data_IF_709803655898
#
_entry.id   IF_709803655898
#
_cell.length_a   1.000
_cell.length_b   1.000
_cell.length_c   1.000
_cell.angle_alpha   90.00
_cell.angle_beta   90.00
_cell.angle_gamma   90.00
#
_symmetry.space_group_name_H-M   'P 1'
#
loop_
_entity.id
_entity.type
_entity.pdbx_description
1 polymer ?
#
# COMPACT_ATOMS: atom_id res chain seq x y z
N UNK A 1 44.44 0.02 49.02
CA UNK A 1 43.82 -0.20 47.79
C UNK A 1 43.39 0.52 46.64
N UNK A 2 44.32 0.50 45.53
CA UNK A 2 44.92 1.56 44.78
C UNK A 2 44.33 0.82 43.63
N UNK A 3 43.79 1.75 42.79
CA UNK A 3 42.75 1.76 41.38
C UNK A 3 44.07 1.18 40.20
N UNK A 4 43.92 0.13 39.69
CA UNK A 4 44.34 0.05 38.40
C UNK A 4 43.61 0.23 37.39
N UNK A 5 44.12 1.55 36.56
CA UNK A 5 43.70 1.97 35.33
C UNK A 5 44.58 1.54 34.11
N UNK A 6 44.35 0.28 33.16
CA UNK A 6 44.76 0.08 31.99
C UNK A 6 43.70 0.57 30.76
N UNK A 7 44.95 1.39 30.33
CA UNK A 7 45.61 1.90 28.45
C UNK A 7 45.30 0.82 27.78
N UNK A 8 44.83 0.69 26.73
CA UNK A 8 44.37 0.10 25.56
C UNK A 8 45.01 1.31 24.55
N UNK A 9 46.15 0.54 23.90
CA UNK A 9 46.78 1.18 22.64
C UNK A 9 46.08 1.00 21.49
N UNK A 10 45.91 2.50 20.66
CA UNK A 10 45.76 2.31 19.55
C UNK A 10 46.76 1.89 18.47
N UNK A 11 46.64 0.93 17.40
CA UNK A 11 46.97 0.52 16.17
C UNK A 11 45.96 0.21 15.18
N UNK A 12 45.63 1.45 14.65
CA UNK A 12 44.94 1.05 13.43
C UNK A 12 45.95 1.22 11.91
N UNK A 13 46.07 0.24 11.73
CA UNK A 13 47.15 0.30 10.26
C UNK A 13 46.10 0.18 8.80
N UNK A 14 46.24 0.73 8.19
CA UNK A 14 45.36 0.90 7.07
C UNK A 14 45.59 0.48 5.56
N UNK A 15 45.13 -0.63 5.25
CA UNK A 15 45.33 -0.79 3.81
C UNK A 15 43.88 -0.73 3.02
N UNK A 16 44.59 -0.15 2.01
CA UNK A 16 43.82 0.37 1.21
C UNK A 16 43.69 -0.61 -0.31
N UNK A 17 42.36 -1.47 -0.47
CA UNK A 17 42.46 -2.11 -1.18
C UNK A 17 41.64 -1.38 -2.87
N UNK A 18 42.22 -1.48 -3.76
CA UNK A 18 42.00 -1.04 -4.88
C UNK A 18 41.13 -2.01 -5.56
N UNK A 19 39.36 -1.34 -5.88
CA UNK A 19 38.77 -2.07 -7.23
C UNK A 19 38.77 -1.64 -8.05
N UNK A 20 39.32 -2.66 -8.94
CA UNK A 20 39.44 -2.86 -10.14
C UNK A 20 38.09 -3.11 -11.36
N UNK A 21 38.14 -1.78 -12.19
CA UNK A 21 36.72 -1.45 -13.21
C UNK A 21 37.09 -2.34 -13.98
N UNK A 22 36.07 -3.56 -14.40
CA UNK A 22 36.01 -4.39 -14.97
C UNK A 22 34.77 -3.87 -16.13
N UNK A 23 35.23 -3.76 -17.36
CA UNK A 23 34.13 -2.78 -18.32
C UNK A 23 33.51 -4.15 -19.08
N UNK A 24 32.57 -3.93 -18.90
CA UNK A 24 31.17 -4.92 -19.86
C UNK A 24 30.73 -4.23 -20.94
N UNK A 25 31.14 -4.37 -22.08
CA UNK A 25 29.79 -3.29 -22.99
C UNK A 25 28.58 -4.49 -23.54
N UNK A 26 27.51 -3.86 -23.84
CA UNK A 26 26.62 -4.12 -24.41
C UNK A 26 25.74 -5.09 -24.25
N UNK A 27 24.63 -5.39 -23.65
CA UNK A 27 22.88 -5.41 -23.76
C UNK A 27 22.13 -5.79 -22.64
N UNK A 28 21.54 -5.17 -22.01
CA UNK A 28 20.64 -4.75 -21.07
C UNK A 28 20.39 -3.64 -20.54
N UNK A 29 19.21 -3.78 -20.79
CA UNK A 29 18.83 -2.23 -20.34
C UNK A 29 18.07 -2.84 -18.95
N UNK A 30 19.42 -2.43 -18.00
CA UNK A 30 19.61 -3.41 -16.70
C UNK A 30 18.36 -2.84 -16.02
N UNK A 31 18.39 -3.55 -14.77
CA UNK A 31 17.07 -3.41 -13.78
C UNK A 31 17.55 -1.94 -12.96
N UNK A 32 18.36 -1.02 -12.94
CA UNK A 32 18.97 0.23 -12.85
C UNK A 32 17.61 0.62 -12.63
N UNK A 33 17.57 1.36 -13.85
CA UNK A 33 16.40 2.47 -14.41
C UNK A 33 15.15 1.52 -13.58
N UNK A 34 14.28 0.69 -13.23
CA UNK A 34 13.07 0.10 -12.60
C UNK A 34 13.46 0.42 -10.85
N UNK A 35 14.53 -0.03 -11.14
CA UNK A 35 15.08 0.31 -9.46
C UNK A 35 14.82 1.64 -9.06
N UNK A 36 15.14 2.58 -9.50
CA UNK A 36 15.19 4.35 -9.00
C UNK A 36 14.23 4.73 -7.75
N UNK A 37 13.57 4.11 -7.17
CA UNK A 37 13.01 4.40 -5.91
C UNK A 37 12.46 3.27 -5.16
N UNK A 38 12.09 2.29 -5.55
CA UNK A 38 12.32 1.08 -4.74
C UNK A 38 12.62 1.17 -3.68
N UNK A 39 11.68 0.66 -2.85
CA UNK A 39 11.56 0.01 -1.17
C UNK A 39 12.16 -0.90 -0.78
N UNK A 40 13.34 -0.55 -0.34
CA UNK A 40 14.01 -1.54 0.61
C UNK A 40 13.25 -2.05 2.05
N UNK A 41 13.89 -2.95 2.96
CA UNK A 41 13.18 -3.33 3.85
C UNK A 41 13.42 -2.15 4.91
N UNK A 42 12.63 -2.33 5.92
CA UNK A 42 12.54 -0.60 6.87
C UNK A 42 12.67 0.45 6.68
N UNK A 43 11.72 0.95 4.89
CA UNK A 43 11.80 2.05 4.42
C UNK A 43 10.41 2.88 4.77
N UNK A 44 9.24 1.26 5.16
CA UNK A 44 8.12 1.43 5.51
C UNK A 44 8.14 0.88 7.10
N UNK A 45 7.00 1.77 7.87
CA UNK A 45 6.64 1.28 9.05
C UNK A 45 6.83 0.06 9.39
N UNK A 46 7.08 -0.93 10.25
CA UNK A 46 6.38 -2.40 10.38
C UNK A 46 5.47 -2.49 11.23
N UNK A 47 4.78 -3.68 11.24
CA UNK A 47 3.47 -3.76 12.09
C UNK A 47 4.17 -3.96 13.66
N UNK A 48 4.85 -3.20 13.86
CA UNK A 48 5.64 -2.96 15.81
C UNK A 48 4.65 -2.09 16.51
N UNK A 49 3.40 -1.44 16.10
CA UNK A 49 3.14 -0.52 17.39
C UNK A 49 2.21 -1.33 18.26
N UNK A 50 1.69 -2.53 17.91
CA UNK A 50 1.05 -3.27 18.74
C UNK A 50 1.04 -4.42 19.71
N UNK A 51 0.36 -4.17 21.01
CA UNK A 51 0.74 -5.38 22.08
C UNK A 51 0.81 -6.82 21.32
N UNK A 52 1.72 -7.41 21.57
CA UNK A 52 1.36 -9.24 20.75
C UNK A 52 1.08 -10.25 22.23
N UNK A 53 0.52 -11.32 21.54
CA UNK A 53 0.52 -12.44 23.03
C UNK A 53 1.79 -12.76 22.98
N UNK A 54 1.94 -13.32 23.93
CA UNK A 54 3.28 -13.99 24.48
C UNK A 54 3.00 -15.37 23.55
N UNK A 55 1.94 -16.09 23.17
CA UNK A 55 2.11 -17.16 22.79
C UNK A 55 1.53 -16.73 21.29
N UNK A 56 2.18 -17.40 20.01
CA UNK A 56 1.83 -17.21 18.88
C UNK A 56 2.16 -18.16 17.76
N UNK A 57 1.45 -18.87 16.95
CA UNK A 57 0.91 -19.77 15.92
C UNK A 57 2.56 -19.44 14.66
N UNK A 58 2.74 -18.04 14.54
CA UNK A 58 3.77 -17.34 13.68
C UNK A 58 5.03 -18.79 13.18
N UNK A 59 5.79 -18.68 14.39
CA UNK A 59 6.62 -20.36 14.59
C UNK A 59 6.62 -21.52 13.31
N UNK A 60 5.14 -21.66 13.64
CA UNK A 60 4.85 -23.40 13.05
C UNK A 60 4.34 -22.83 11.38
N UNK A 61 4.44 -21.83 10.87
CA UNK A 61 3.77 -21.50 9.65
C UNK A 61 4.83 -21.70 8.89
N UNK A 62 5.21 -22.33 7.50
CA UNK A 62 6.60 -21.80 6.38
C UNK A 62 5.77 -22.34 5.28
N UNK A 63 6.55 -22.24 4.26
CA UNK A 63 6.49 -21.97 2.87
C UNK A 63 7.12 -23.64 2.93
N UNK A 64 6.50 -24.52 1.75
CA UNK A 64 6.59 -25.95 1.44
C UNK A 64 7.98 -25.96 1.24
N UNK A 65 8.30 -26.69 1.57
CA UNK A 65 9.97 -26.82 1.17
C UNK A 65 10.18 -27.41 0.02
N UNK A 66 10.08 -27.49 -0.60
CA UNK A 66 9.70 -27.89 -2.63
C UNK A 66 9.81 -26.41 -2.99
N UNK A 67 8.98 -25.33 -2.69
CA UNK A 67 8.76 -23.76 -2.89
C UNK A 67 9.88 -23.47 -2.80
N UNK A 68 10.27 -23.43 -1.60
CA UNK A 68 11.21 -22.72 -0.51
C UNK A 68 12.72 -22.73 -1.28
N UNK A 69 13.03 -23.87 -1.87
CA UNK A 69 14.69 -23.83 -2.28
C UNK A 69 14.19 -23.17 -4.34
N UNK A 70 13.14 -23.23 -4.49
CA UNK A 70 13.44 -22.15 -6.08
C UNK A 70 13.19 -20.70 -5.74
N UNK A 71 14.32 -20.41 -6.60
CA UNK A 71 14.66 -18.49 -6.83
C UNK A 71 13.39 -18.68 -7.83
N UNK A 72 12.71 -17.26 -7.06
CA UNK A 72 11.53 -16.76 -7.65
C UNK A 72 12.37 -15.83 -8.93
N UNK A 73 12.59 -16.27 -9.99
CA UNK A 73 12.15 -14.98 -10.95
C UNK A 73 10.78 -15.10 -11.61
N UNK A 74 10.35 -14.06 -11.82
CA UNK A 74 8.66 -13.63 -12.28
C UNK A 74 8.38 -12.51 -13.17
N UNK A 75 8.38 -12.44 -14.42
CA UNK A 75 7.89 -11.45 -14.91
C UNK A 75 6.65 -10.41 -14.14
N UNK A 76 6.82 -9.24 -14.59
CA UNK A 76 5.91 -8.25 -14.66
C UNK A 76 4.74 -8.90 -14.83
N UNK A 77 3.54 -8.74 -13.94
CA UNK A 77 2.11 -8.97 -14.52
C UNK A 77 1.56 -10.39 -14.36
N UNK A 78 2.61 -11.31 -14.14
CA UNK A 78 2.22 -12.51 -13.35
C UNK A 78 2.01 -13.04 -12.13
N UNK A 79 1.09 -13.90 -11.94
CA UNK A 79 0.58 -13.93 -10.63
C UNK A 79 1.73 -14.92 -10.19
N UNK A 80 2.40 -14.78 -8.42
CA UNK A 80 3.03 -15.35 -7.81
C UNK A 80 2.00 -15.46 -6.85
N UNK A 81 2.42 -17.21 -7.00
CA UNK A 81 1.76 -18.03 -5.76
C UNK A 81 2.11 -18.89 -5.08
N UNK A 82 2.38 -19.32 -3.79
CA UNK A 82 3.20 -20.80 -3.25
C UNK A 82 1.79 -20.48 -1.85
N UNK A 83 2.48 -21.64 -1.47
CA UNK A 83 1.75 -22.68 -0.36
C UNK A 83 2.28 -22.32 1.19
N UNK A 84 1.89 -21.84 2.42
CA UNK A 84 2.30 -22.02 3.60
C UNK A 84 1.15 -23.22 4.07
N UNK A 85 2.25 -23.89 5.01
CA UNK A 85 1.61 -25.51 5.83
C UNK A 85 2.21 -24.60 7.35
N UNK A 86 0.91 -25.42 8.08
CA UNK A 86 1.09 -25.26 9.41
C UNK A 86 1.69 -26.51 10.10
N UNK A 87 2.62 -26.26 10.73
CA UNK A 87 3.76 -27.98 11.38
C UNK A 87 3.27 -28.44 12.56
N UNK A 88 2.08 -27.93 13.71
CA UNK A 88 1.81 -28.28 14.01
C UNK A 88 0.18 -29.07 14.18
N UNK A 89 -0.07 -29.28 15.23
CA UNK A 89 -1.74 -30.07 15.62
C UNK A 89 -2.63 -28.69 15.96
N UNK A 90 -1.97 -27.96 16.33
CA UNK A 90 -3.15 -26.61 16.89
C UNK A 90 -3.85 -25.99 15.52
N UNK A 91 -2.84 -25.98 14.57
CA UNK A 91 -3.31 -25.36 13.20
C UNK A 91 -3.92 -26.21 12.00
N UNK A 92 -3.27 -27.24 12.18
CA UNK A 92 -4.00 -28.52 11.48
C UNK A 92 -5.19 -28.40 10.47
N UNK A 93 -6.12 -27.69 11.21
CA UNK A 93 -7.63 -26.94 10.97
C UNK A 93 -8.12 -26.66 9.99
N UNK A 94 -6.76 -25.37 9.84
CA UNK A 94 -6.93 -24.26 8.85
C UNK A 94 -7.12 -22.97 10.21
N UNK A 95 -7.98 -21.67 9.87
CA UNK A 95 -8.93 -21.00 10.75
C UNK A 95 -7.86 -19.64 10.49
N UNK A 96 -6.59 -19.63 10.68
CA UNK A 96 -5.40 -18.52 10.92
C UNK A 96 -5.72 -17.93 9.61
N UNK A 97 -5.22 -16.09 10.23
CA UNK A 97 -5.53 -15.22 9.44
C UNK A 97 -4.43 -14.35 9.03
N UNK A 98 -3.48 -14.40 7.73
CA UNK A 98 -2.42 -13.80 6.83
C UNK A 98 -2.58 -12.79 6.44
N UNK A 99 -1.98 -11.55 6.43
CA UNK A 99 -1.71 -10.36 5.73
C UNK A 99 -0.42 -10.38 4.80
N UNK A 100 -0.52 -10.24 3.64
CA UNK A 100 0.70 -10.35 2.43
C UNK A 100 0.65 -8.76 2.23
N UNK A 101 1.77 -8.31 2.41
CA UNK A 101 2.91 -6.64 1.75
C UNK A 101 3.83 -7.52 0.80
N UNK A 102 3.63 -6.88 0.11
CA UNK A 102 4.98 -6.61 -1.16
C UNK A 102 5.37 -5.26 -0.85
N UNK A 103 6.43 -5.04 -1.00
CA UNK A 103 6.74 -3.70 -1.21
C UNK A 103 8.31 -3.48 -1.70
N UNK A 104 7.90 -2.68 -2.95
CA UNK A 104 9.55 -1.93 -3.96
C UNK A 104 9.22 -1.56 -4.57
N UNK A 105 8.83 -0.91 -6.47
CA UNK A 105 8.39 -0.39 -7.23
C UNK A 105 7.39 0.23 -6.56
N UNK A 106 6.52 -0.94 -6.34
CA UNK A 106 4.86 -0.70 -5.93
C UNK A 106 5.09 -1.43 -4.08
N UNK A 107 3.80 -0.69 -3.79
CA UNK A 107 2.89 -1.49 -2.82
C UNK A 107 2.06 -2.20 -3.08
N UNK A 108 1.71 -3.65 -3.05
CA UNK A 108 0.66 -4.51 -3.00
C UNK A 108 0.88 -5.73 -1.90
N UNK A 109 -0.72 -5.72 -2.01
CA UNK A 109 -1.33 -6.62 -1.08
C UNK A 109 -1.30 -8.27 -1.85
N UNK A 110 -1.56 -9.05 -1.01
CA UNK A 110 -1.60 -10.70 -1.54
C UNK A 110 -3.12 -11.15 -1.27
N UNK A 111 -3.83 -12.16 -1.43
CA UNK A 111 -4.50 -12.56 -1.36
C UNK A 111 -3.97 -14.02 -0.71
N UNK A 112 -4.57 -14.58 0.08
CA UNK A 112 -4.63 -15.47 1.18
C UNK A 112 -6.17 -16.54 1.30
N UNK A 113 -5.82 -17.45 1.16
CA UNK A 113 -7.01 -18.67 0.65
C UNK A 113 -6.65 -19.86 2.23
N UNK A 114 -7.28 -19.79 3.11
CA UNK A 114 -7.24 -21.26 3.43
C UNK A 114 -7.95 -22.36 2.83
N UNK A 115 -7.17 -23.46 2.88
CA UNK A 115 -7.62 -24.32 2.31
C UNK A 115 -8.06 -25.64 2.84
N UNK A 116 -8.08 -25.03 4.92
CA UNK A 116 -8.89 -25.97 5.73
C UNK A 116 -8.47 -27.35 6.20
N UNK A 117 -7.00 -27.24 5.80
CA UNK A 117 -6.13 -28.33 6.27
C UNK A 117 -4.89 -28.10 6.64
N UNK A 118 -5.03 -27.03 7.14
CA UNK A 118 -3.53 -26.72 7.59
C UNK A 118 -2.71 -26.18 6.72
N UNK A 119 -3.34 -25.71 5.28
CA UNK A 119 -2.36 -24.99 4.19
C UNK A 119 -3.09 -24.39 4.12
N UNK A 120 -2.35 -23.01 3.08
CA UNK A 120 -2.78 -21.54 2.82
C UNK A 120 -1.99 -21.08 1.60
N UNK A 121 -3.22 -21.07 0.44
CA UNK A 121 -2.55 -21.05 -1.06
C UNK A 121 -2.50 -18.97 -0.85
N UNK A 122 -1.20 -18.89 -0.97
CA UNK A 122 -1.51 -17.16 -0.50
C UNK A 122 -0.51 -16.82 -2.15
N UNK A 123 -0.93 -15.41 -2.92
CA UNK A 123 -0.62 -15.18 -3.77
C UNK A 123 -0.65 -13.57 -3.76
N UNK A 124 -0.38 -13.00 -4.98
CA UNK A 124 0.17 -11.69 -5.45
C UNK A 124 0.44 -11.01 -7.11
N UNK A 125 0.28 -10.07 -7.56
CA UNK A 125 0.51 -9.39 -8.70
C UNK A 125 1.80 -8.29 -8.90
N UNK A 126 2.58 -8.92 -8.81
CA UNK A 126 3.57 -7.14 -9.20
C UNK A 126 3.56 -6.91 -10.52
N UNK A 127 2.80 -5.73 -11.31
CA UNK A 127 2.85 -5.32 -12.45
C UNK A 127 4.34 -4.16 -12.47
N UNK A 128 4.70 -4.08 -11.72
CA UNK A 128 6.16 -3.03 -11.94
C UNK A 128 7.13 -3.80 -11.46
N UNK A 129 8.02 -3.97 -12.51
CA UNK A 129 9.48 -4.34 -12.47
C UNK A 129 10.66 -3.87 -11.79
N UNK A 130 10.92 -4.93 -11.01
CA UNK A 130 11.96 -4.39 -9.76
C UNK A 130 11.87 -5.46 -8.78
N UNK A 131 12.95 -4.86 -7.71
CA UNK A 131 12.67 -5.76 -6.51
C UNK A 131 12.38 -5.86 -5.14
N UNK A 132 11.23 -6.49 -4.77
CA UNK A 132 10.20 -6.34 -3.94
C UNK A 132 10.75 -7.39 -3.04
N UNK A 133 10.36 -6.59 -1.43
CA UNK A 133 10.22 -7.13 -0.40
C UNK A 133 9.04 -7.33 -0.49
N UNK A 134 8.99 -8.86 0.26
CA UNK A 134 7.40 -9.49 0.71
C UNK A 134 7.19 -10.00 2.26
N UNK A 135 6.55 -9.16 2.91
CA UNK A 135 6.20 -9.78 4.32
C UNK A 135 4.91 -10.81 4.44
N UNK A 136 5.36 -11.64 5.24
CA UNK A 136 4.00 -12.54 5.36
C UNK A 136 3.67 -12.46 6.89
N UNK A 137 2.51 -11.26 7.50
CA UNK A 137 2.30 -11.59 8.95
C UNK A 137 1.12 -12.68 9.13
N UNK A 138 1.73 -13.07 10.09
CA UNK A 138 0.07 -13.91 11.00
C UNK A 138 -0.38 -13.13 11.49
N UNK A 139 -2.14 -12.58 11.81
CA UNK A 139 -2.80 -11.72 11.92
C UNK A 139 -2.96 -12.16 13.18
N UNK A 140 -3.77 -13.32 12.84
CA UNK A 140 -4.22 -13.58 13.62
C UNK A 140 -4.17 -15.56 14.09
N UNK A 141 -3.59 -16.63 14.84
CA UNK A 141 -3.83 -17.82 14.64
C UNK A 141 -5.43 -18.77 14.88
N UNK A 142 -6.15 -17.94 15.39
CA UNK A 142 -7.88 -18.25 16.14
C UNK A 142 -8.18 -17.27 15.19
N UNK A 143 -9.24 -16.84 14.22
CA UNK A 143 -10.62 -16.43 14.13
C UNK A 143 -11.66 -16.45 14.27
N UNK A 144 -12.79 -15.71 15.19
CA UNK A 144 -13.87 -16.22 15.10
C UNK A 144 -14.62 -16.38 13.52
N UNK A 145 -15.33 -17.16 13.57
CA UNK A 145 -16.27 -17.29 12.29
C UNK A 145 -17.06 -15.72 12.16
N UNK A 146 -17.01 -15.36 10.89
CA UNK A 146 -17.53 -14.16 10.66
C UNK A 146 -19.11 -14.19 10.58
N UNK A 147 -19.99 -15.24 11.04
CA UNK A 147 -21.36 -14.86 12.08
C UNK A 147 -21.42 -14.98 13.42
N UNK A 148 -20.10 -14.73 13.78
CA UNK A 148 -20.02 -14.84 15.52
C UNK A 148 -19.75 -13.02 15.95
N UNK A 149 -19.70 -12.21 14.84
CA UNK A 149 -19.54 -10.69 15.13
C UNK A 149 -20.93 -9.73 14.90
N UNK A 150 -21.40 -8.82 15.80
CA UNK A 150 -20.17 -8.61 17.58
C UNK A 150 -19.79 -9.83 17.93
N UNK A 151 -18.47 -9.96 18.17
CA UNK A 151 -18.21 -11.07 19.57
C UNK A 151 -19.58 -10.45 20.79
N UNK A 152 -20.13 -11.35 21.36
CA UNK A 152 -21.00 -11.01 22.23
C UNK A 152 -19.97 -10.33 23.37
N UNK A 153 -20.88 -8.85 24.04
CA UNK A 153 -19.97 -8.29 24.72
C UNK A 153 -19.18 -8.81 26.24
N UNK A 154 -18.61 -9.16 26.55
CA UNK A 154 -17.67 -9.77 27.82
C UNK A 154 -18.40 -10.69 28.73
N UNK A 155 -17.87 -11.88 29.43
CA UNK A 155 -18.22 -12.88 30.19
C UNK A 155 -19.58 -13.38 29.52
N UNK A 156 -18.89 -14.50 28.34
CA UNK A 156 -19.41 -15.71 27.89
C UNK A 156 -18.10 -16.68 27.89
N UNK A 157 -16.78 -15.99 27.98
CA UNK A 157 -15.58 -16.77 27.91
C UNK A 157 -15.05 -17.06 26.22
N UNK A 158 -15.28 -15.91 25.19
CA UNK A 158 -15.10 -15.78 23.86
C UNK A 158 -14.22 -14.30 24.21
N UNK A 159 -13.15 -13.83 24.35
CA UNK A 159 -11.99 -12.37 24.41
C UNK A 159 -12.02 -12.42 22.89
N UNK A 160 -12.45 -11.11 22.40
CA UNK A 160 -11.40 -10.39 21.50
C UNK A 160 -10.37 -10.75 20.69
N UNK A 161 -9.99 -11.26 19.62
CA UNK A 161 -8.80 -12.63 19.29
C UNK A 161 -7.86 -11.28 18.80
N UNK A 162 -6.64 -11.48 20.07
CA UNK A 162 -5.32 -10.52 19.95
C UNK A 162 -4.60 -10.52 18.95
N UNK A 163 -4.66 -9.22 18.24
CA UNK A 163 -3.92 -8.78 17.20
C UNK A 163 -2.54 -9.35 17.35
N UNK A 164 -1.52 -10.81 16.67
CA UNK A 164 -0.36 -11.46 16.88
C UNK A 164 0.48 -10.20 15.89
N UNK A 165 0.36 -9.97 14.89
CA UNK A 165 1.20 -9.12 14.20
C UNK A 165 3.11 -9.47 13.66
N UNK A 166 2.97 -10.84 13.94
CA UNK A 166 4.42 -11.83 13.97
C UNK A 166 4.50 -12.33 12.52
N UNK A 167 5.90 -12.23 12.28
CA UNK A 167 6.39 -12.37 10.79
C UNK A 167 5.99 -14.06 10.41
N UNK A 168 5.89 -14.68 9.78
CA UNK A 168 5.57 -16.05 9.18
C UNK A 168 7.00 -16.68 9.35
N UNK A 169 7.79 -17.86 9.73
CA UNK A 169 8.99 -18.27 9.20
C UNK A 169 9.51 -18.56 8.32
N UNK A 170 10.87 -17.43 7.69
CA UNK A 170 11.22 -17.15 6.39
C UNK A 170 10.96 -15.94 5.43
N UNK A 171 10.53 -14.93 6.01
CA UNK A 171 9.77 -13.65 5.93
C UNK A 171 10.80 -12.84 6.89
N UNK A 172 11.05 -11.45 6.57
CA UNK A 172 10.89 -10.96 5.09
C UNK A 172 11.43 -11.90 4.33
N UNK A 173 11.23 -11.63 2.82
CA UNK A 173 11.84 -12.33 1.17
C UNK A 173 11.86 -11.09 0.63
N UNK A 174 13.24 -11.49 -0.40
CA UNK A 174 13.42 -10.48 -1.60
C UNK A 174 12.85 -11.57 -2.85
N UNK A 175 12.16 -10.64 -3.42
CA UNK A 175 12.03 -11.67 -4.95
C UNK A 175 12.10 -10.41 -6.03
N UNK A 176 12.53 -10.89 -7.13
CA UNK A 176 12.76 -9.82 -8.47
C UNK A 176 11.87 -10.55 -9.37
N UNK A 177 11.30 -9.22 -9.69
CA UNK A 177 10.56 -9.44 -10.82
C UNK A 177 11.15 -8.04 -12.02
N UNK A 178 11.29 -9.04 -12.92
CA UNK A 178 11.80 -8.69 -14.85
C UNK A 178 10.85 -8.05 -15.55
N UNK A 179 11.09 -6.97 -16.26
CA UNK A 179 10.50 -6.46 -17.12
C UNK A 179 9.77 -7.75 -18.11
N UNK A 180 8.42 -7.67 -18.44
CA UNK A 180 7.80 -9.11 -19.45
C UNK A 180 9.14 -8.84 -20.60
N UNK A 181 9.25 -9.90 -20.85
CA UNK A 181 10.53 -10.39 -22.61
C UNK A 181 9.16 -9.71 -23.58
N UNK A 182 9.85 -8.55 -24.55
CA UNK A 182 9.34 -7.62 -25.42
C UNK A 182 8.00 -8.49 -25.97
N UNK A 183 6.50 -7.90 -25.46
CA UNK A 183 5.62 -7.49 -26.28
C UNK A 183 5.34 -6.86 -25.71
N UNK A 184 5.64 -5.73 -27.10
CA UNK A 184 4.97 -4.16 -27.29
C UNK A 184 5.95 -3.27 -26.82
N UNK A 185 6.72 -2.67 -26.83
CA UNK A 185 6.84 -0.96 -26.86
C UNK A 185 5.21 -0.27 -26.65
N UNK A 186 4.19 -0.74 -25.51
CA UNK A 186 3.41 -0.70 -26.19
C UNK A 186 3.43 1.35 -26.05
N UNK A 187 3.74 2.02 -26.75
CA UNK A 187 3.54 3.43 -26.97
C UNK A 187 2.61 3.48 -25.98
N UNK A 188 2.77 4.15 -25.25
CA UNK A 188 1.97 4.29 -23.40
C UNK A 188 0.99 5.57 -24.36
N UNK A 189 -0.24 4.17 -25.08
CA UNK A 189 -1.61 4.84 -25.24
C UNK A 189 -2.01 5.74 -23.86
N UNK A 190 -2.65 7.16 -24.23
CA UNK A 190 -2.99 7.84 -22.94
C UNK A 190 -4.00 6.73 -22.37
N UNK A 191 -3.99 6.49 -20.95
CA UNK A 191 -5.21 5.45 -20.68
C UNK A 191 -6.26 5.90 -20.87
N UNK A 192 -7.37 5.89 -21.06
CA UNK A 192 -9.09 6.42 -20.92
C UNK A 192 -9.22 6.66 -19.28
N UNK A 193 -10.01 7.39 -19.32
CA UNK A 193 -10.42 8.59 -18.26
C UNK A 193 -10.91 7.03 -17.48
N UNK A 194 -10.90 6.50 -16.52
CA UNK A 194 -11.75 5.57 -15.03
C UNK A 194 -13.37 6.10 -15.19
N UNK A 195 -14.07 4.80 -15.54
CA UNK A 195 -15.73 5.02 -15.30
C UNK A 195 -15.74 4.42 -14.04
N UNK A 196 -16.91 4.76 -13.35
CA UNK A 196 -17.57 4.60 -12.39
C UNK A 196 -17.49 3.19 -11.62
N UNK A 197 -17.95 2.01 -12.70
CA UNK A 197 -17.51 0.61 -12.48
C UNK A 197 -16.40 0.18 -12.48
N UNK A 198 -15.13 0.68 -13.02
CA UNK A 198 -13.88 0.43 -13.04
C UNK A 198 -13.63 0.69 -11.58
N UNK A 199 -13.94 1.92 -10.83
CA UNK A 199 -13.35 2.82 -10.13
C UNK A 199 -14.23 1.75 -8.76
N UNK A 200 -15.61 0.68 -8.82
CA UNK A 200 -16.05 0.04 -8.24
C UNK A 200 -15.60 -1.38 -7.16
N UNK A 201 -15.34 -1.73 -6.35
CA UNK A 201 -14.61 -2.73 -5.99
C UNK A 201 -16.02 -3.77 -6.21
N UNK A 202 -15.88 -5.58 -6.99
CA UNK A 202 -17.21 -6.11 -7.11
C UNK A 202 -16.71 -7.53 -6.00
N UNK A 203 -15.47 -7.39 -5.86
CA UNK A 203 -15.27 -8.54 -5.37
C UNK A 203 -14.00 -8.70 -4.31
N UNK A 204 -13.89 -9.26 -3.63
CA UNK A 204 -12.45 -8.97 -2.60
C UNK A 204 -11.13 -9.32 -2.99
N UNK A 205 -10.96 -9.44 -4.35
CA UNK A 205 -9.62 -9.77 -5.21
C UNK A 205 -9.86 -9.03 -6.10
N UNK A 206 -10.53 -7.92 -6.35
CA UNK A 206 -10.93 -7.32 -7.52
C UNK A 206 -9.48 -6.02 -7.29
N UNK A 207 -9.29 -5.45 -6.27
CA UNK A 207 -8.61 -4.49 -5.24
C UNK A 207 -7.69 -5.15 -5.81
N UNK A 208 -7.06 -6.18 -5.83
CA UNK A 208 -5.41 -6.95 -5.89
C UNK A 208 -5.12 -6.82 -7.55
N UNK A 209 -5.99 -6.74 -8.63
CA UNK A 209 -5.83 -6.30 -10.37
C UNK A 209 -6.36 -5.21 -10.62
N UNK A 210 -6.85 -4.51 -9.96
CA UNK A 210 -7.42 -3.20 -10.25
C UNK A 210 -6.38 -1.39 -10.40
N UNK A 211 -5.56 -1.51 -9.64
CA UNK A 211 -4.22 -0.77 -9.08
C UNK A 211 -3.56 -1.04 -8.22
N UNK A 212 -2.89 0.01 -7.94
CA UNK A 212 -1.55 -0.58 -6.73
C UNK A 212 -1.04 0.98 -6.72
N UNK A 213 -0.51 1.61 -5.12
CA UNK A 213 0.46 2.33 -4.94
C UNK A 213 1.81 2.19 -5.49
N UNK A 214 1.89 3.14 -6.50
CA UNK A 214 3.43 3.25 -7.59
C UNK A 214 4.14 4.04 -7.03
N UNK A 215 5.24 3.50 -6.32
CA UNK A 215 6.43 4.79 -5.77
C UNK A 215 7.00 5.83 -6.68
N UNK A 216 6.87 6.87 -7.12
CA UNK A 216 7.15 7.52 -7.55
C UNK A 216 8.11 8.56 -7.61
N UNK A 217 8.29 8.80 -6.26
CA UNK A 217 9.57 9.66 -5.34
C UNK A 217 9.74 9.15 -4.29
N UNK A 218 11.07 9.28 -3.85
CA UNK A 218 11.72 9.16 -2.33
C UNK A 218 12.76 10.42 -2.20
N UNK A 219 12.46 11.02 -0.88
CA UNK A 219 13.11 12.35 -0.92
C UNK A 219 14.83 11.71 -0.89
N UNK A 220 14.98 11.04 -0.01
CA UNK A 220 16.10 9.56 0.43
C UNK A 220 16.85 9.48 -1.08
N UNK A 221 16.10 9.20 -2.07
CA UNK A 221 16.46 9.07 -3.53
C UNK A 221 18.24 9.94 -4.01
N UNK A 222 19.11 9.39 -4.96
CA UNK A 222 19.81 10.39 -5.15
C UNK A 222 18.92 11.10 -6.74
N UNK A 223 17.76 10.26 -7.10
CA UNK A 223 16.82 10.92 -8.03
C UNK A 223 16.23 11.87 -8.04
N UNK A 224 16.16 12.73 -6.33
CA UNK A 224 14.93 13.37 -5.90
C UNK A 224 15.51 14.52 -6.69
N UNK A 225 14.11 15.54 -6.78
CA UNK A 225 14.54 16.47 -6.96
C UNK A 225 13.18 17.88 -6.18
N UNK A 226 13.84 18.46 -5.48
CA UNK A 226 13.36 19.43 -4.44
C UNK A 226 12.45 20.03 -5.22
N UNK A 227 10.85 19.76 -4.21
CA UNK A 227 9.83 20.35 -5.20
C UNK A 227 9.35 21.86 -4.15
N UNK A 228 10.23 21.64 -3.22
CA UNK A 228 10.11 23.49 -2.37
C UNK A 228 11.47 24.35 -2.53
N UNK A 229 11.48 25.49 -2.30
CA UNK A 229 12.65 26.27 -2.37
C UNK A 229 13.15 26.25 -1.26
N UNK A 230 12.51 25.92 -0.17
CA UNK A 230 13.58 25.48 0.93
C UNK A 230 13.23 23.90 1.70
N UNK A 231 14.04 22.90 1.38
CA UNK A 231 14.16 21.16 1.77
C UNK A 231 14.03 21.53 3.73
N UNK A 232 14.38 22.85 4.19
CA UNK A 232 14.60 22.59 5.75
C UNK A 232 13.43 22.95 6.41
N UNK A 233 12.53 23.82 5.69
CA UNK A 233 11.41 24.49 6.59
C UNK A 233 10.31 23.05 6.28
N UNK A 234 10.00 22.72 8.05
CA UNK A 234 9.29 22.09 8.06
C UNK A 234 7.45 22.90 7.99
N UNK A 235 7.14 22.84 7.34
CA UNK A 235 5.59 24.05 7.34
C UNK A 235 4.34 22.77 7.20
N UNK A 236 3.21 23.28 7.64
CA UNK A 236 1.95 22.09 8.04
C UNK A 236 1.50 22.35 6.28
N UNK A 237 1.54 23.54 5.44
CA UNK A 237 1.05 23.07 3.82
C UNK A 237 2.06 22.10 3.08
N UNK A 238 3.47 22.26 3.92
CA UNK A 238 4.01 20.82 3.02
C UNK A 238 3.68 19.51 3.28
N UNK A 239 3.63 19.06 4.46
CA UNK A 239 3.21 18.34 5.15
C UNK A 239 1.63 17.97 4.53
N UNK A 240 0.76 18.72 4.37
CA UNK A 240 -0.50 18.31 3.93
C UNK A 240 -0.26 18.07 2.37
N UNK A 241 0.94 18.87 1.42
CA UNK A 241 1.61 18.23 0.38
C UNK A 241 2.41 17.31 0.16
N UNK A 242 2.21 16.21 1.35
CA UNK A 242 3.05 15.19 1.63
C UNK A 242 4.57 15.57 1.17
N UNK A 243 5.21 16.67 1.24
CA UNK A 243 6.41 17.08 1.05
C UNK A 243 6.94 16.91 1.93
N UNK A 244 6.67 16.81 3.04
CA UNK A 244 7.30 17.01 4.49
C UNK A 244 6.49 15.65 5.24
N UNK A 245 6.79 14.42 4.06
CA UNK A 245 6.15 12.90 4.69
C UNK A 245 7.15 12.37 5.28
N UNK A 246 7.32 10.43 5.57
CA UNK A 246 8.32 9.85 5.22
C UNK A 246 9.11 9.94 4.17
N UNK A 247 8.96 10.62 3.35
CA UNK A 247 9.96 10.84 2.25
C UNK A 247 9.80 9.39 1.33
N UNK A 248 8.80 9.34 1.13
CA UNK A 248 7.90 8.46 -0.16
C UNK A 248 6.70 8.88 -0.69
N UNK A 249 6.56 9.27 -1.52
CA UNK A 249 5.23 9.53 -2.52
C UNK A 249 5.01 8.58 -3.24
N UNK A 250 3.74 8.19 -3.72
CA UNK A 250 3.25 7.21 -4.18
C UNK A 250 2.45 7.82 -4.92
N UNK A 251 1.56 7.27 -6.27
CA UNK A 251 0.64 7.40 -6.40
C UNK A 251 0.03 6.39 -6.77
N UNK A 252 -1.87 6.16 -6.88
CA UNK A 252 -2.59 5.26 -7.07
C UNK A 252 -2.46 4.78 -8.85
N UNK A 253 -2.19 3.83 -9.04
CA UNK A 253 -2.29 3.45 -10.25
C UNK A 253 -3.57 2.38 -11.00
N UNK A 254 -4.40 2.87 -11.93
CA UNK A 254 -5.06 1.76 -12.19
C UNK A 254 -4.50 1.00 -13.76
N UNK A 255 -4.83 -0.15 -13.64
CA UNK A 255 -4.10 -1.07 -14.33
C UNK A 255 -4.75 -0.42 -16.04
N UNK A 256 -6.42 -0.54 -16.53
CA UNK A 256 -6.52 0.05 -17.72
C UNK A 256 -6.97 1.11 -17.76
N UNK A 257 -7.00 2.18 -16.52
CA UNK A 257 -7.54 3.18 -16.80
C UNK A 257 -6.31 4.22 -16.31
N UNK A 258 -6.81 5.49 -16.43
CA UNK A 258 -5.80 6.72 -15.65
C UNK A 258 -7.28 7.35 -14.90
N UNK A 259 -6.99 8.02 -13.29
CA UNK A 259 -7.62 8.72 -12.72
C UNK A 259 -7.64 10.44 -13.22
N UNK A 260 -8.79 11.09 -13.34
CA UNK A 260 -8.99 12.07 -13.96
C UNK A 260 -8.23 13.31 -12.54
N UNK A 261 -7.20 13.54 -13.24
CA UNK A 261 -6.74 14.32 -12.16
C UNK A 261 -7.18 16.04 -11.92
N UNK A 262 -7.47 16.21 -10.41
CA UNK A 262 -7.75 17.46 -9.99
C UNK A 262 -7.81 18.95 -10.92
N UNK A 263 -6.30 19.00 -11.39
CA UNK A 263 -5.86 20.11 -12.54
C UNK A 263 -6.59 19.93 -13.56
N UNK A 264 -7.14 18.27 -14.24
CA UNK A 264 -7.82 18.58 -15.37
C UNK A 264 -9.11 18.78 -14.96
N UNK A 265 -9.36 18.60 -13.70
CA UNK A 265 -10.99 19.22 -13.61
C UNK A 265 -11.10 20.85 -13.31
N UNK A 266 -10.43 21.36 -13.05
CA UNK A 266 -10.12 23.14 -12.63
C UNK A 266 -9.67 23.84 -14.14
N UNK A 267 -8.73 23.27 -14.30
CA UNK A 267 -7.87 23.81 -15.50
C UNK A 267 -8.39 24.12 -17.02
N UNK A 268 -9.41 23.50 -17.26
CA UNK A 268 -10.04 24.08 -18.46
C UNK A 268 -10.69 25.15 -18.99
N UNK A 269 -9.60 25.87 -18.97
CA UNK A 269 -9.48 27.55 -19.67
C UNK A 269 -9.94 27.78 -20.97
N UNK A 270 -9.97 26.96 -21.56
CA UNK A 270 -10.95 27.27 -23.66
C UNK A 270 -12.16 27.14 -23.16
N UNK A 271 -13.29 26.86 -22.55
CA UNK A 271 -14.22 26.35 -22.33
C UNK A 271 -15.16 26.83 -21.28
N UNK A 272 -14.60 27.94 -20.27
CA UNK A 272 -15.11 28.31 -19.00
C UNK A 272 -15.86 27.37 -18.08
N UNK A 273 -16.59 26.34 -18.65
CA UNK A 273 -17.25 24.86 -18.08
C UNK A 273 -16.65 23.70 -17.15
N UNK A 274 -16.44 23.97 -16.27
CA UNK A 274 -15.99 23.04 -15.53
C UNK A 274 -15.91 21.72 -15.69
N UNK A 275 -15.18 20.74 -15.63
CA UNK A 275 -15.91 19.39 -16.30
C UNK A 275 -16.68 19.01 -14.92
N UNK A 276 -16.58 19.26 -13.64
CA UNK A 276 -17.96 19.36 -12.85
C UNK A 276 -18.95 19.62 -13.10
N UNK A 277 -19.15 20.95 -13.39
CA UNK A 277 -20.17 21.81 -13.50
C UNK A 277 -20.93 21.29 -14.84
N UNK A 278 -20.30 20.51 -16.12
CA UNK A 278 -20.88 19.91 -16.49
C UNK A 278 -21.57 18.40 -16.36
N UNK A 279 -20.90 17.62 -15.42
CA UNK A 279 -21.11 16.50 -14.35
C UNK A 279 -22.70 16.87 -13.74
N UNK A 280 -22.91 18.00 -12.83
CA UNK A 280 -23.60 18.48 -11.96
C UNK A 280 -24.67 18.90 -12.78
N UNK A 281 -24.65 19.54 -14.11
CA UNK A 281 -26.12 19.42 -15.00
C UNK A 281 -26.17 18.56 -15.34
N UNK A 282 -25.97 17.70 -15.97
CA UNK A 282 -26.22 16.18 -16.52
C UNK A 282 -27.05 15.27 -15.62
N UNK A 283 -26.74 15.51 -14.17
CA UNK A 283 -27.53 14.69 -12.91
C UNK A 283 -28.51 15.97 -12.50
N UNK A 284 -28.85 16.67 -13.35
CA UNK A 284 -30.18 17.75 -12.91
C UNK A 284 -29.64 18.98 -11.53
N UNK A 285 -28.65 19.18 -11.50
CA UNK A 285 -28.07 19.78 -9.78
C UNK A 285 -28.41 20.89 -10.61
N UNK A 286 -27.74 21.88 -11.84
CA UNK A 286 -27.49 22.99 -11.99
C UNK A 286 -28.89 23.63 -12.80
N UNK A 287 -29.33 23.10 -13.22
CA UNK A 287 -30.85 23.78 -14.35
C UNK A 287 -32.24 23.91 -13.55
N UNK A 288 -32.68 23.65 -12.18
CA UNK A 288 -34.03 24.10 -11.98
C UNK A 288 -34.13 24.69 -11.17
N UNK A 289 -35.35 25.81 -11.69
CA UNK A 289 -35.64 26.96 -11.27
C UNK A 289 -37.04 26.22 -10.07
N UNK A 290 -37.33 24.87 -9.97
CA UNK A 290 -37.67 24.47 -9.25
C UNK A 290 -36.54 23.36 -8.23
N UNK A 291 -36.08 24.14 -6.99
CA UNK A 291 -34.60 23.54 -6.26
C UNK A 291 -35.55 22.89 -5.21
N UNK A 292 -35.22 21.06 -5.72
CA UNK A 292 -35.46 20.36 -4.88
C UNK A 292 -34.20 19.32 -4.11
N UNK A 293 -33.76 18.66 -5.66
CA UNK A 293 -32.32 17.96 -4.75
C UNK A 293 -31.19 18.38 -4.81
N UNK A 294 -30.48 18.79 -3.46
CA UNK A 294 -29.60 18.75 -2.92
C UNK A 294 -28.50 17.84 -3.15
N UNK A 295 -27.36 17.64 -3.69
CA UNK A 295 -26.43 16.41 -3.46
C UNK A 295 -26.04 16.49 -1.73
N UNK A 296 -26.51 15.14 -1.30
CA UNK A 296 -25.80 15.30 -0.14
C UNK A 296 -24.84 14.50 -0.17
N UNK A 297 -23.27 14.91 -0.29
CA UNK A 297 -22.21 13.77 0.22
C UNK A 297 -22.27 13.39 2.15
N UNK A 298 -22.28 12.40 2.24
CA UNK A 298 -21.94 12.04 3.54
C UNK A 298 -20.57 11.17 3.83
N UNK A 299 -19.38 12.46 4.51
CA UNK A 299 -18.10 11.81 4.64
C UNK A 299 -18.16 10.90 5.86
N UNK A 300 -17.77 9.62 5.76
CA UNK A 300 -17.93 8.58 7.24
C UNK A 300 -16.29 8.30 7.42
N UNK A 301 -15.46 8.65 8.42
CA UNK A 301 -14.41 8.18 8.68
C UNK A 301 -14.05 8.42 9.98
N UNK A 302 -12.80 8.60 9.92
CA UNK A 302 -11.58 8.14 10.89
C UNK A 302 -11.41 10.04 11.72
N UNK A 303 -10.32 10.08 12.49
CA UNK A 303 -10.04 11.59 12.79
C UNK A 303 -9.35 12.54 11.85
N UNK A 304 -8.45 11.60 10.65
CA UNK A 304 -8.49 12.16 9.16
C UNK A 304 -9.17 12.85 8.39
N UNK A 305 -10.87 12.58 8.50
CA UNK A 305 -11.74 12.76 7.62
C UNK A 305 -12.23 14.08 8.02
N UNK A 306 -12.28 14.46 8.85
CA UNK A 306 -12.22 16.50 9.08
C UNK A 306 -11.23 16.78 8.10
N UNK A 307 -9.79 16.87 7.80
CA UNK A 307 -9.01 17.27 7.08
C UNK A 307 -9.43 17.39 5.67
N UNK A 308 -10.01 15.85 5.44
CA UNK A 308 -10.37 15.70 4.13
C UNK A 308 -11.64 16.61 3.46
N UNK A 309 -13.14 16.57 4.74
CA UNK A 309 -13.85 17.38 4.45
C UNK A 309 -13.69 18.86 4.32
N UNK A 310 -12.50 19.31 5.28
CA UNK A 310 -11.73 20.58 4.58
C UNK A 310 -11.15 20.61 3.50
N UNK A 311 -10.33 19.80 2.97
CA UNK A 311 -10.15 19.84 1.38
C UNK A 311 -11.34 19.77 0.14
N UNK A 312 -12.54 18.96 0.34
CA UNK A 312 -13.28 18.57 -0.21
C UNK A 312 -14.01 19.74 -0.51
N UNK A 313 -14.49 20.62 1.08
CA UNK A 313 -15.07 22.00 0.94
C UNK A 313 -14.70 22.71 0.37
N UNK A 314 -13.51 23.09 0.41
CA UNK A 314 -12.58 23.94 -0.70
C UNK A 314 -12.67 24.00 -1.71
N UNK A 315 -12.72 22.61 -2.35
CA UNK A 315 -12.40 22.43 -3.30
C UNK A 315 -13.86 22.60 -4.29
N UNK A 316 -15.26 22.01 -3.27
CA UNK A 316 -16.61 22.68 -4.04
C UNK A 316 -16.79 23.92 -4.02
N UNK A 317 -15.89 24.91 -3.12
CA UNK A 317 -16.70 26.23 -2.92
C UNK A 317 -16.26 27.06 -4.49
N UNK A 318 -15.80 26.85 -5.08
CA UNK A 318 -15.82 27.23 -6.43
C UNK A 318 -17.22 27.64 -7.07
N UNK A 319 -17.38 28.57 -7.62
CA UNK A 319 -19.27 28.85 -7.69
C UNK A 319 -19.85 27.74 -7.56
N UNK A 320 -20.24 26.82 -8.07
CA UNK A 320 -21.08 25.93 -8.73
C UNK A 320 -21.76 25.43 -7.23
N UNK A 321 -21.18 25.13 -6.33
CA UNK A 321 -21.64 24.08 -5.48
C UNK A 321 -22.48 24.55 -4.20
N UNK A 322 -23.48 25.12 -4.36
CA UNK A 322 -24.41 26.37 -3.56
C UNK A 322 -25.25 25.43 -3.06
N UNK A 323 -25.60 24.15 -3.98
CA UNK A 323 -26.66 23.01 -3.57
C UNK A 323 -25.80 21.65 -3.41
N UNK A 324 -24.74 21.81 -2.89
CA UNK A 324 -24.55 20.47 -2.32
C UNK A 324 -23.97 20.58 -0.81
N UNK A 325 -24.70 20.03 -0.18
CA UNK A 325 -24.51 19.61 1.44
C UNK A 325 -23.59 18.49 1.66
N UNK A 326 -22.68 19.01 2.40
CA UNK A 326 -21.40 18.13 3.03
C UNK A 326 -21.85 17.76 4.53
N UNK A 327 -21.74 16.52 4.82
CA UNK A 327 -22.02 16.03 6.07
C UNK A 327 -20.85 15.32 6.87
N UNK A 328 -20.51 15.66 7.92
CA UNK A 328 -19.35 14.60 8.03
C UNK A 328 -20.16 13.98 9.78
N UNK A 329 -19.94 12.39 9.42
CA UNK A 329 -20.39 11.40 10.89
C UNK A 329 -18.77 11.04 11.58
N UNK A 330 -18.71 11.25 12.36
CA UNK A 330 -17.59 11.05 13.31
C UNK A 330 -18.03 10.07 13.95
N UNK A 331 -17.32 8.53 14.15
CA UNK A 331 -17.57 7.53 14.63
C UNK A 331 -16.81 8.00 16.44
N UNK A 332 -17.16 8.26 17.21
CA UNK A 332 -16.70 8.82 18.22
C UNK A 332 -16.01 7.28 18.79
N UNK A 333 -16.29 5.76 18.20
CA UNK A 333 -15.88 5.29 19.14
C UNK A 333 -15.64 3.00 18.58
N UNK A 334 -15.42 4.07 17.23
CA UNK A 334 -15.60 2.90 16.29
C UNK A 334 -16.39 2.64 16.01
N UNK A 335 -16.23 1.86 14.81
CA UNK A 335 -17.94 1.72 13.45
C UNK A 335 -19.46 0.60 14.05
N UNK A 336 -19.98 1.32 14.59
CA UNK A 336 -21.03 0.41 14.88
C UNK A 336 -21.99 0.80 14.00
N UNK A 337 -22.44 0.22 12.67
CA UNK A 337 -23.38 0.34 11.90
C UNK A 337 -24.03 -0.45 12.35
N UNK A 338 -25.78 0.33 12.33
CA UNK A 338 -27.11 -0.21 12.90
C UNK A 338 -28.13 -0.72 11.84
#
# INVERSE_FOLDING_TARGET
AEKKSLSIDSNLSSTSEKVEESTSHSYGVGLNEYQRFNLVAGELPGYTGWPRPERTLAAFFSIDEAENRQAYKIESGNELSFTLRCKEQECSQGGAHFYLRAYGPSVITGNVRDNKDGSYSISFYPDDPGTYMVELVLAFSNTPEWNSFPPENNYGGHTEPLYEGYLVTGFPRQIHVYPQSEKTKIKKTRKHICTADQLIESNSTSALRKGRWVVVDKVRSKAHRLVTPDPDTISLLSYQGGFNSLGIVMNYEFNDCSLLSISSMIKNKRNKIHLMDQCLTDIGIHNSKKQKDSLRLILIGDSVMKLEEKYMRQFMSTAVTKNIKIQRITTANGLYFK
#
